data_IF_840349023205
#
_entry.id   IF_840349023205
#
_cell.length_a   1.000
_cell.length_b   1.000
_cell.length_c   1.000
_cell.angle_alpha   90.00
_cell.angle_beta   90.00
_cell.angle_gamma   90.00
#
_symmetry.space_group_name_H-M   'P 1'
#
loop_
_entity.id
_entity.type
_entity.pdbx_description
1 polymer ?
#
# COMPACT_ATOMS: atom_id res chain seq x y z
N UNK A 1 -1.75 11.81 42.92
CA UNK A 1 -1.02 11.62 41.77
C UNK A 1 0.16 10.58 41.81
N UNK A 2 -0.61 9.58 40.64
CA UNK A 2 0.93 8.76 40.21
C UNK A 2 1.10 9.21 38.61
N UNK A 3 2.57 9.23 38.83
CA UNK A 3 3.41 9.52 37.42
C UNK A 3 3.41 7.94 36.41
N UNK A 4 2.51 8.03 35.74
CA UNK A 4 2.74 6.98 34.47
C UNK A 4 4.00 6.66 34.63
N UNK A 5 4.45 5.70 34.35
CA UNK A 5 5.92 5.11 34.15
C UNK A 5 6.11 5.06 32.90
N UNK A 6 5.98 6.06 32.66
CA UNK A 6 6.71 5.78 30.86
C UNK A 6 7.38 4.73 30.17
N UNK A 7 7.34 3.49 29.33
CA UNK A 7 7.85 2.64 29.09
C UNK A 7 8.78 3.04 28.39
N UNK A 8 10.26 3.01 28.36
CA UNK A 8 11.70 3.61 27.98
C UNK A 8 10.75 3.22 26.32
N UNK A 9 10.51 2.10 25.77
CA UNK A 9 10.27 2.07 24.10
C UNK A 9 9.42 3.20 24.34
N UNK A 10 8.19 3.77 24.55
CA UNK A 10 7.47 5.08 24.23
C UNK A 10 7.89 5.99 24.31
N UNK A 11 9.09 6.73 25.02
CA UNK A 11 9.90 7.89 25.53
C UNK A 11 10.69 8.02 24.17
N UNK A 12 11.57 6.27 23.87
CA UNK A 12 12.38 6.91 22.32
C UNK A 12 11.45 6.80 21.28
N UNK A 13 10.67 6.26 20.93
CA UNK A 13 9.32 6.51 19.46
C UNK A 13 8.53 7.91 19.98
N UNK A 14 8.57 8.37 20.95
CA UNK A 14 8.08 10.14 21.13
C UNK A 14 9.23 10.89 20.51
N UNK A 15 10.67 10.37 20.74
CA UNK A 15 11.54 11.67 20.36
C UNK A 15 11.78 11.15 19.01
N UNK A 16 11.60 9.82 18.61
CA UNK A 16 11.68 9.47 17.01
C UNK A 16 10.69 10.43 16.30
N UNK A 17 9.59 10.24 16.42
CA UNK A 17 8.20 11.13 16.26
C UNK A 17 8.78 12.30 15.85
N UNK A 18 9.37 13.34 17.17
CA UNK A 18 9.59 14.67 17.35
C UNK A 18 10.62 15.10 15.76
N UNK A 19 11.55 14.02 15.97
CA UNK A 19 12.41 13.95 14.82
C UNK A 19 12.48 14.16 13.24
N UNK A 20 11.32 13.11 13.18
CA UNK A 20 10.77 12.59 11.73
C UNK A 20 9.61 14.39 11.68
N UNK A 21 8.85 15.16 12.54
CA UNK A 21 8.24 16.12 12.41
C UNK A 21 9.31 17.26 11.90
N UNK A 22 10.00 17.60 12.63
CA UNK A 22 11.05 18.48 12.24
C UNK A 22 12.28 18.24 11.17
N UNK A 23 11.95 17.46 10.89
CA UNK A 23 12.84 16.66 9.49
C UNK A 23 11.49 17.62 8.28
N UNK A 24 10.47 16.66 8.71
CA UNK A 24 9.26 17.56 7.44
C UNK A 24 8.94 19.15 7.80
N UNK A 25 9.14 19.67 8.89
CA UNK A 25 8.93 20.99 8.82
C UNK A 25 10.21 21.65 7.98
N UNK A 26 11.71 21.05 8.69
CA UNK A 26 12.31 21.87 7.41
C UNK A 26 12.64 21.46 5.90
N UNK A 27 11.51 20.07 5.61
CA UNK A 27 11.41 20.24 4.31
C UNK A 27 10.23 21.24 3.65
N UNK A 28 9.41 21.70 4.60
CA UNK A 28 8.48 22.81 3.99
C UNK A 28 9.26 24.21 4.16
N UNK A 29 10.06 24.52 4.73
CA UNK A 29 10.65 25.25 4.80
C UNK A 29 11.93 25.99 3.64
N UNK A 30 12.36 24.38 3.21
CA UNK A 30 13.11 24.58 2.25
C UNK A 30 12.82 23.55 1.25
N UNK A 31 12.64 24.67 0.10
CA UNK A 31 11.56 24.28 -1.50
C UNK A 31 13.02 23.35 -2.01
N UNK A 32 14.51 23.68 -1.92
CA UNK A 32 15.34 23.89 -2.53
C UNK A 32 16.36 22.34 -2.00
N UNK A 33 16.23 22.29 -0.90
CA UNK A 33 16.66 20.44 -0.11
C UNK A 33 15.76 20.13 0.13
N UNK A 34 14.15 19.82 -0.30
CA UNK A 34 12.71 19.32 0.24
C UNK A 34 13.02 18.04 -0.32
N UNK A 35 13.35 17.75 -1.11
CA UNK A 35 13.49 16.91 -2.34
C UNK A 35 14.64 15.54 -1.23
N UNK A 36 16.07 16.15 -1.15
CA UNK A 36 16.54 15.35 -0.74
C UNK A 36 16.67 15.20 1.03
N UNK A 37 15.87 15.94 1.69
CA UNK A 37 15.64 15.84 3.00
C UNK A 37 14.54 14.78 3.10
N UNK A 38 13.78 14.73 2.39
CA UNK A 38 12.55 13.63 2.22
C UNK A 38 13.06 12.50 1.59
N UNK A 39 13.96 12.00 0.78
CA UNK A 39 14.35 10.95 0.25
C UNK A 39 15.30 10.13 1.57
N UNK A 40 16.17 11.30 2.57
CA UNK A 40 16.80 10.36 3.32
C UNK A 40 15.97 10.57 4.74
N UNK A 41 14.87 10.69 5.07
CA UNK A 41 13.76 10.53 5.65
C UNK A 41 13.46 9.11 5.42
N UNK A 42 12.63 9.01 4.11
CA UNK A 42 11.95 7.98 3.93
C UNK A 42 12.83 6.53 4.16
N UNK A 43 14.30 6.79 3.60
CA UNK A 43 14.95 5.72 3.27
C UNK A 43 15.39 5.03 4.58
N UNK A 44 15.79 6.23 5.66
CA UNK A 44 16.07 6.25 7.20
C UNK A 44 14.23 5.10 8.06
N UNK A 45 13.52 5.37 7.61
CA UNK A 45 12.26 5.05 8.37
C UNK A 45 12.08 3.53 7.14
N UNK A 46 12.37 3.54 6.60
CA UNK A 46 12.58 1.93 5.51
C UNK A 46 13.35 1.27 6.31
N UNK A 47 14.26 1.48 7.28
CA UNK A 47 15.53 0.77 7.12
C UNK A 47 14.95 -0.46 8.42
N UNK A 48 15.57 -1.62 8.58
CA UNK A 48 15.52 -2.88 9.47
C UNK A 48 15.74 -2.06 10.78
N UNK A 49 14.93 -2.12 12.02
CA UNK A 49 15.41 -2.02 12.86
C UNK A 49 16.45 -2.67 13.51
N UNK A 50 17.83 -2.08 13.85
CA UNK A 50 18.36 -3.44 14.76
C UNK A 50 18.61 -4.12 15.94
N UNK A 51 19.18 -5.38 15.99
CA UNK A 51 18.78 -6.23 17.03
C UNK A 51 19.20 -5.70 18.53
N UNK A 52 19.74 -4.20 18.38
CA UNK A 52 19.87 -3.52 19.86
C UNK A 52 18.51 -2.41 19.99
N UNK A 53 17.75 -2.05 18.90
CA UNK A 53 16.45 -1.11 19.02
C UNK A 53 15.74 -2.32 19.37
N UNK A 54 15.26 -3.18 18.65
CA UNK A 54 14.48 -4.27 19.12
C UNK A 54 14.48 -4.28 20.72
N UNK A 55 15.33 -4.80 21.50
CA UNK A 55 14.86 -5.28 22.68
C UNK A 55 14.52 -3.69 23.44
N UNK A 56 15.38 -2.47 23.14
CA UNK A 56 14.00 -1.23 23.50
C UNK A 56 12.70 -1.46 23.43
N UNK A 57 12.61 -1.06 21.71
CA UNK A 57 11.02 -1.12 21.61
C UNK A 57 10.12 -2.57 22.13
N UNK A 58 10.97 -3.89 21.72
CA UNK A 58 9.38 -4.77 22.25
C UNK A 58 9.74 -5.03 23.92
N UNK A 59 10.05 -3.99 24.79
CA UNK A 59 10.06 -4.28 25.87
C UNK A 59 10.34 -6.01 26.62
N UNK A 60 11.37 -6.64 26.08
CA UNK A 60 11.50 -8.12 26.69
C UNK A 60 11.85 -8.30 28.14
N UNK A 61 10.81 -8.38 29.07
CA UNK A 61 11.24 -8.24 30.32
C UNK A 61 11.66 -9.91 30.41
N UNK A 62 12.86 -10.45 30.68
CA UNK A 62 13.86 -11.10 30.65
C UNK A 62 13.47 -12.62 31.50
N UNK A 63 12.15 -12.54 31.43
CA UNK A 63 11.25 -13.64 32.41
C UNK A 63 9.99 -14.36 31.56
N UNK A 64 9.73 -14.90 30.93
CA UNK A 64 9.33 -15.63 30.25
C UNK A 64 9.80 -16.60 29.20
N UNK A 65 10.64 -17.86 29.82
CA UNK A 65 10.21 -19.28 28.73
C UNK A 65 9.37 -19.97 28.53
N UNK A 66 9.68 -20.08 27.34
CA UNK A 66 8.61 -20.53 26.78
C UNK A 66 9.13 -20.98 25.47
N UNK A 67 9.48 -22.26 24.55
CA UNK A 67 10.23 -22.79 23.66
C UNK A 67 9.11 -22.80 21.93
N UNK A 68 9.82 -22.91 21.46
CA UNK A 68 9.41 -23.28 19.92
C UNK A 68 8.44 -22.30 19.14
N UNK A 69 9.14 -21.07 18.76
CA UNK A 69 8.96 -20.70 17.46
C UNK A 69 9.81 -20.18 16.80
N UNK A 70 10.50 -21.41 16.16
CA UNK A 70 11.53 -21.08 14.91
C UNK A 70 11.06 -20.48 13.59
N UNK A 71 12.05 -19.78 12.72
CA UNK A 71 11.78 -19.76 11.44
C UNK A 71 10.81 -18.38 10.80
N UNK A 72 10.73 -16.92 11.61
CA UNK A 72 10.02 -15.68 10.99
C UNK A 72 10.75 -15.31 11.58
N UNK A 73 12.45 -15.33 11.37
CA UNK A 73 13.31 -13.28 11.82
C UNK A 73 12.24 -12.16 11.21
N UNK A 74 11.31 -11.68 11.90
CA UNK A 74 9.82 -10.82 11.28
C UNK A 74 10.97 -10.00 11.15
N UNK A 75 11.60 -9.50 9.99
CA UNK A 75 12.18 -8.26 9.68
C UNK A 75 11.56 -7.00 10.19
N UNK A 76 11.73 -6.60 11.12
CA UNK A 76 11.28 -5.23 12.06
C UNK A 76 11.52 -4.22 11.21
N UNK A 77 11.45 -3.30 10.78
CA UNK A 77 11.29 -2.16 10.16
C UNK A 77 10.69 -0.73 11.02
N UNK A 78 11.15 0.48 10.91
CA UNK A 78 11.08 1.48 11.64
C UNK A 78 9.54 1.76 11.91
N UNK A 79 9.19 1.90 10.77
CA UNK A 79 7.93 2.42 10.20
C UNK A 79 7.11 0.95 10.90
N UNK A 80 6.97 -0.19 10.72
CA UNK A 80 6.07 -1.20 11.52
C UNK A 80 5.98 -0.67 12.81
N UNK A 81 7.09 -0.41 13.62
CA UNK A 81 6.80 0.36 15.06
C UNK A 81 6.22 1.61 15.13
N UNK A 82 6.45 2.67 14.23
CA UNK A 82 5.99 3.71 14.46
C UNK A 82 4.53 3.82 14.19
N UNK A 83 4.41 2.46 13.12
CA UNK A 83 2.37 2.80 12.80
C UNK A 83 1.92 1.91 14.06
N UNK A 84 2.39 0.85 14.29
CA UNK A 84 1.76 0.66 15.81
C UNK A 84 1.95 1.61 17.01
N UNK A 85 2.64 2.43 17.50
CA UNK A 85 2.90 3.58 18.20
C UNK A 85 1.91 4.58 17.95
N UNK A 86 1.24 4.69 16.97
CA UNK A 86 0.82 5.32 16.25
C UNK A 86 -0.78 5.69 16.60
N UNK A 87 -0.98 3.90 16.00
CA UNK A 87 -1.77 2.98 16.67
C UNK A 87 -2.52 3.49 18.20
N UNK A 88 -1.65 3.34 18.95
CA UNK A 88 -1.53 3.64 20.17
C UNK A 88 -1.71 5.16 21.10
N UNK A 89 -0.61 5.79 20.16
CA UNK A 89 -0.51 7.29 20.50
C UNK A 89 -1.37 7.87 19.71
N UNK A 90 -2.80 8.11 19.10
CA UNK A 90 -2.97 9.24 18.13
C UNK A 90 -2.51 10.66 17.83
N UNK A 91 -1.99 11.13 18.78
CA UNK A 91 -1.78 12.66 19.07
C UNK A 91 -0.32 12.48 18.92
N UNK A 92 0.42 11.93 19.24
CA UNK A 92 1.88 11.77 17.97
C UNK A 92 2.00 11.79 16.47
N UNK A 93 1.00 11.01 15.92
CA UNK A 93 0.75 10.96 14.88
C UNK A 93 0.39 12.22 13.74
N UNK A 94 -0.98 12.74 14.29
CA UNK A 94 -1.51 13.46 13.98
C UNK A 94 -0.82 14.74 13.32
N UNK A 95 0.01 15.44 13.41
CA UNK A 95 1.06 16.94 13.73
C UNK A 95 2.01 16.20 12.20
N UNK A 96 2.53 14.84 12.00
CA UNK A 96 3.38 14.49 11.00
C UNK A 96 2.54 13.91 9.71
N UNK A 97 1.23 13.45 10.18
CA UNK A 97 -0.09 13.41 9.07
C UNK A 97 -0.51 14.75 7.80
N UNK A 98 -0.78 15.76 9.38
CA UNK A 98 -0.86 17.20 8.49
C UNK A 98 0.33 17.41 7.61
N UNK A 99 1.24 17.24 7.95
CA UNK A 99 2.76 18.69 7.58
C UNK A 99 2.68 17.11 6.30
N UNK A 100 2.66 16.04 6.12
CA UNK A 100 3.15 14.88 4.74
C UNK A 100 1.65 15.62 3.84
N UNK A 101 0.31 15.54 4.21
CA UNK A 101 -0.24 15.95 3.39
C UNK A 101 -0.11 17.34 2.70
N UNK A 102 0.04 18.30 3.51
CA UNK A 102 0.51 19.61 2.99
C UNK A 102 1.99 19.79 2.31
N UNK A 103 2.66 18.55 2.46
CA UNK A 103 3.39 18.30 1.37
C UNK A 103 3.29 17.55 -0.04
N UNK A 104 2.13 16.90 0.26
CA UNK A 104 1.47 16.16 -0.90
C UNK A 104 0.92 17.23 -2.12
N UNK A 105 0.73 18.44 -1.40
CA UNK A 105 0.07 19.82 -2.33
C UNK A 105 1.29 20.15 -3.23
N UNK A 106 2.15 19.84 -3.22
CA UNK A 106 3.31 20.86 -4.17
C UNK A 106 3.66 19.84 -5.12
N UNK A 107 4.47 19.92 -6.05
CA UNK A 107 5.18 19.03 -7.31
C UNK A 107 5.91 18.06 -6.93
N UNK A 108 6.14 17.80 -5.59
CA UNK A 108 7.02 16.60 -4.90
C UNK A 108 6.32 15.59 -4.61
N UNK A 109 4.81 15.88 -5.04
CA UNK A 109 4.11 14.19 -4.70
C UNK A 109 4.28 13.00 -5.71
N UNK A 110 5.05 13.02 -6.87
CA UNK A 110 5.52 12.06 -7.97
C UNK A 110 6.46 11.56 -7.72
N UNK A 111 7.51 12.01 -6.63
CA UNK A 111 8.45 11.60 -6.11
C UNK A 111 8.65 10.73 -4.64
N UNK A 112 7.48 10.85 -3.87
CA UNK A 112 6.71 10.10 -2.81
C UNK A 112 5.78 8.70 -3.04
N UNK A 113 5.55 9.39 -4.43
CA UNK A 113 4.48 8.49 -5.54
C UNK A 113 5.39 7.20 -5.80
N UNK A 114 6.66 7.45 -6.90
CA UNK A 114 7.32 6.54 -6.98
C UNK A 114 8.43 5.81 -5.76
N UNK A 115 8.68 6.79 -4.77
CA UNK A 115 9.60 5.65 -3.65
C UNK A 115 8.34 4.60 -3.12
N UNK A 116 7.15 5.21 -2.91
CA UNK A 116 5.61 4.33 -2.22
C UNK A 116 5.47 3.01 -3.54
N UNK A 117 5.72 3.02 -4.70
CA UNK A 117 5.49 2.45 -5.86
C UNK A 117 6.60 1.21 -5.74
N UNK A 118 8.29 1.75 -5.18
CA UNK A 118 8.82 0.91 -5.00
C UNK A 118 9.32 0.15 -3.60
N UNK A 119 8.25 0.62 -2.92
CA UNK A 119 8.54 0.44 -1.91
C UNK A 119 7.17 -0.98 -1.59
N UNK A 120 6.49 -0.87 -2.27
CA UNK A 120 5.48 -2.06 -2.04
C UNK A 120 5.78 -2.91 -3.17
N UNK A 121 6.16 -2.57 -3.92
CA UNK A 121 7.03 -3.79 -5.26
C UNK A 121 7.89 -4.64 -4.39
N UNK A 122 8.65 -3.71 -3.15
CA UNK A 122 8.91 -5.06 -2.66
C UNK A 122 8.29 -5.58 -1.92
N UNK A 123 7.42 -5.40 -1.29
CA UNK A 123 6.36 -6.29 -0.76
C UNK A 123 5.73 -7.21 -1.28
N UNK A 124 5.48 -6.86 -2.65
CA UNK A 124 4.87 -7.98 -3.85
C UNK A 124 6.29 -8.76 -4.06
N UNK A 125 7.38 -8.58 -4.27
CA UNK A 125 8.47 -9.33 -4.26
C UNK A 125 8.92 -10.11 -3.53
N UNK A 126 8.70 -9.71 -2.34
CA UNK A 126 8.80 -10.48 -1.09
C UNK A 126 7.69 -11.35 -0.34
N UNK A 127 6.12 -11.22 -0.97
CA UNK A 127 5.22 -11.69 -0.62
C UNK A 127 4.99 -11.05 0.91
N UNK A 128 5.73 -9.83 1.10
CA UNK A 128 5.47 -9.37 3.00
C UNK A 128 4.60 -8.39 2.66
N UNK A 129 3.59 -7.72 3.82
CA UNK A 129 2.78 -7.01 3.79
C UNK A 129 3.34 -5.45 4.72
N UNK A 130 4.61 -5.87 4.64
CA UNK A 130 5.32 -4.54 5.62
C UNK A 130 4.77 -3.58 5.70
N UNK A 131 4.44 -3.23 4.24
CA UNK A 131 3.56 -1.35 4.51
C UNK A 131 1.87 -1.88 4.07
N UNK A 132 1.52 -2.92 5.00
CA UNK A 132 -0.27 -2.81 4.85
C UNK A 132 -0.73 -1.39 5.86
N UNK A 133 0.28 -0.94 6.71
CA UNK A 133 -0.37 0.23 7.71
C UNK A 133 -0.78 1.39 7.10
N UNK A 134 0.69 1.52 6.01
CA UNK A 134 0.97 3.02 5.75
C UNK A 134 -0.21 2.71 3.93
N UNK A 135 -0.62 1.51 3.75
CA UNK A 135 -1.30 1.86 2.51
C UNK A 135 -2.77 1.71 3.07
N UNK A 136 -3.17 1.60 4.63
CA UNK A 136 -4.70 1.00 4.71
C UNK A 136 -4.79 2.71 5.11
N UNK A 137 -4.16 3.45 5.90
CA UNK A 137 -3.59 4.75 6.00
C UNK A 137 -4.15 5.82 4.96
N UNK A 138 -3.22 5.30 3.60
CA UNK A 138 -3.63 6.17 2.25
C UNK A 138 -5.20 6.27 1.66
N UNK A 139 -5.55 4.88 1.94
CA UNK A 139 -6.89 4.57 1.65
C UNK A 139 -8.00 4.91 2.73
N UNK A 140 -8.07 4.51 3.70
CA UNK A 140 -8.76 4.82 4.26
C UNK A 140 -9.04 6.46 4.72
N UNK A 141 -7.63 6.83 5.32
CA UNK A 141 -7.54 8.44 5.91
C UNK A 141 -7.51 8.93 4.81
N UNK A 142 -6.96 9.36 3.87
CA UNK A 142 -6.58 10.17 2.83
C UNK A 142 -7.56 9.90 1.51
N UNK A 143 -7.60 9.16 0.86
CA UNK A 143 -8.35 8.77 -0.55
C UNK A 143 -9.56 9.03 -0.07
N UNK A 144 -10.32 8.16 0.93
CA UNK A 144 -11.42 8.25 1.41
C UNK A 144 -11.99 9.46 2.06
N UNK A 145 -11.18 10.17 2.62
CA UNK A 145 -11.27 11.59 3.31
C UNK A 145 -11.69 12.69 2.21
N UNK A 146 -12.72 13.26 1.37
CA UNK A 146 -12.22 14.22 0.92
C UNK A 146 -11.81 15.76 1.71
N UNK A 147 -12.06 16.23 2.65
CA UNK A 147 -11.25 17.11 3.22
C UNK A 147 -9.94 17.02 2.97
N UNK A 148 -9.21 15.74 2.97
CA UNK A 148 -8.10 15.49 2.85
C UNK A 148 -7.17 15.66 1.74
N UNK A 149 -8.57 14.63 0.62
CA UNK A 149 -8.24 14.33 -0.96
C UNK A 149 -8.49 15.75 -1.41
N UNK A 150 -9.60 16.65 -1.15
CA UNK A 150 -9.49 18.02 -1.88
C UNK A 150 -8.00 18.90 -1.48
N UNK A 151 -6.77 18.83 -0.53
CA UNK A 151 -5.82 19.19 -0.33
C UNK A 151 -4.39 18.86 -1.18
N UNK A 152 -5.02 17.78 -2.06
CA UNK A 152 -3.84 17.49 -2.88
C UNK A 152 -3.91 17.70 -4.52
N UNK A 153 -3.10 17.85 -5.41
CA UNK A 153 -3.33 18.49 -6.68
C UNK A 153 -3.98 17.46 -7.54
N UNK A 154 -5.12 17.54 -8.50
CA UNK A 154 -5.72 16.76 -9.24
C UNK A 154 -4.58 15.74 -9.65
N UNK A 155 -3.52 15.78 -10.18
CA UNK A 155 -2.89 14.86 -10.46
C UNK A 155 -2.29 14.14 -9.63
N UNK A 156 -1.73 14.35 -8.53
CA UNK A 156 -1.42 13.57 -7.15
C UNK A 156 -2.47 12.79 -6.61
N UNK A 157 -4.12 13.10 -6.88
CA UNK A 157 -4.83 12.47 -6.34
C UNK A 157 -5.51 11.19 -7.63
N UNK A 158 -5.03 11.40 -8.63
CA UNK A 158 -4.99 10.72 -9.58
C UNK A 158 -3.61 9.38 -9.40
N UNK A 159 -2.86 9.93 -9.11
CA UNK A 159 -1.71 9.15 -9.16
C UNK A 159 -1.74 7.96 -7.85
N UNK A 160 -2.49 8.65 -6.80
CA UNK A 160 -2.60 8.11 -5.54
C UNK A 160 -3.79 6.95 -5.72
N UNK A 161 -4.51 7.00 -6.50
CA UNK A 161 -5.98 6.29 -6.82
C UNK A 161 -5.41 5.23 -8.07
N UNK A 162 -4.53 5.12 -8.63
CA UNK A 162 -3.93 4.11 -9.67
C UNK A 162 -3.42 3.71 -8.81
N UNK A 163 -1.80 3.77 -7.58
CA UNK A 163 -1.08 3.30 -7.00
C UNK A 163 -2.62 2.39 -5.95
N UNK A 164 -2.97 2.78 -5.51
CA UNK A 164 -4.17 2.10 -4.82
C UNK A 164 -5.05 0.89 -5.43
N UNK A 165 -5.30 1.48 -6.73
CA UNK A 165 -5.56 0.04 -7.33
C UNK A 165 -5.20 -1.15 -7.72
N UNK A 166 -3.82 -0.91 -7.58
CA UNK A 166 -2.90 -1.97 -7.83
C UNK A 166 -2.53 -2.62 -6.88
N UNK A 167 -2.82 -2.13 -5.36
CA UNK A 167 -2.50 -3.21 -4.18
C UNK A 167 -3.51 -3.48 -3.50
N UNK A 168 -4.67 -2.97 -3.58
CA UNK A 168 -6.13 -2.80 -2.75
C UNK A 168 -6.41 -4.54 -2.62
N UNK A 169 -6.32 -5.51 -3.67
CA UNK A 169 -6.31 -6.75 -3.58
C UNK A 169 -5.55 -7.77 -2.88
N UNK A 170 -4.20 -7.24 -2.84
CA UNK A 170 -2.86 -7.48 -1.90
C UNK A 170 -2.94 -7.44 -0.83
N UNK A 171 -3.67 -6.45 -0.13
CA UNK A 171 -3.81 -6.08 1.55
C UNK A 171 -5.08 -6.38 1.38
N UNK A 172 -5.61 -7.46 0.90
CA UNK A 172 -7.45 -7.65 1.07
C UNK A 172 -7.82 -6.82 1.84
N UNK A 173 -8.16 -5.49 1.17
CA UNK A 173 -9.05 -4.42 1.59
C UNK A 173 -10.03 -4.30 0.69
N UNK A 174 -10.71 -5.13 0.11
CA UNK A 174 -11.18 -5.89 -0.84
C UNK A 174 -12.84 -5.12 -0.27
N UNK A 175 -13.13 -5.39 1.12
CA UNK A 175 -14.74 -4.22 2.08
C UNK A 175 -14.64 -2.60 1.56
N UNK A 176 -13.85 -2.27 1.23
CA UNK A 176 -13.68 -0.83 1.44
C UNK A 176 -13.96 -0.35 -0.77
N UNK A 177 -13.60 -1.57 -1.66
CA UNK A 177 -13.56 -1.26 -2.98
C UNK A 177 -14.70 -0.39 -3.46
N UNK A 178 -15.80 -0.53 -2.75
CA UNK A 178 -17.25 0.17 -3.31
C UNK A 178 -16.89 1.20 -3.11
N UNK A 179 -16.27 1.85 -1.82
CA UNK A 179 -16.36 3.65 -1.47
C UNK A 179 -15.05 3.36 -1.94
N UNK A 180 -13.93 3.38 -2.26
CA UNK A 180 -13.01 3.53 -3.10
C UNK A 180 -13.13 3.93 -4.51
N UNK A 181 -14.41 2.82 -5.25
CA UNK A 181 -14.23 3.18 -6.65
C UNK A 181 -16.22 4.74 -6.41
N UNK A 182 -16.72 4.55 -5.86
CA UNK A 182 -17.29 5.54 -5.60
C UNK A 182 -16.95 6.86 -5.62
N UNK A 183 -15.40 7.17 -4.64
CA UNK A 183 -14.60 8.10 -4.35
C UNK A 183 -13.61 8.85 -5.08
N UNK A 184 -13.96 7.61 -5.99
CA UNK A 184 -12.63 8.03 -6.97
C UNK A 184 -12.71 9.40 -7.74
N UNK A 185 -12.05 10.59 -8.46
CA UNK A 185 -12.01 11.38 -8.75
C UNK A 185 -12.06 11.42 -10.54
N UNK A 186 -13.00 12.19 -10.78
CA UNK A 186 -13.61 12.31 -11.64
C UNK A 186 -12.08 13.14 -12.87
N UNK A 187 -11.72 12.15 -13.74
CA UNK A 187 -10.81 12.84 -14.78
C UNK A 187 -11.13 13.56 -15.88
N UNK A 188 -10.54 14.84 -16.59
CA UNK A 188 -11.08 15.17 -17.83
C UNK A 188 -10.87 14.13 -19.10
N UNK A 189 -10.20 13.34 -18.94
CA UNK A 189 -10.02 12.29 -20.10
C UNK A 189 -10.59 11.08 -19.47
N UNK A 190 -11.79 10.88 -18.40
CA UNK A 190 -12.29 9.43 -18.30
C UNK A 190 -13.02 9.38 -19.38
N UNK A 191 -13.83 10.42 -20.55
CA UNK A 191 -14.52 9.47 -21.63
C UNK A 191 -13.72 8.67 -22.55
N UNK A 192 -12.34 8.58 -22.47
CA UNK A 192 -11.26 7.77 -23.35
C UNK A 192 -11.17 6.25 -22.39
N UNK A 193 -11.09 6.78 -21.06
CA UNK A 193 -10.37 4.98 -20.65
C UNK A 193 -11.76 4.27 -20.01
N UNK A 194 -12.63 5.55 -19.62
CA UNK A 194 -13.94 4.50 -18.92
C UNK A 194 -14.22 4.79 -17.37
N UNK A 195 -15.25 4.54 -16.60
CA UNK A 195 -15.65 5.01 -15.24
C UNK A 195 -14.41 4.45 -14.59
N UNK A 196 -14.96 4.26 -12.86
CA UNK A 196 -13.70 4.25 -12.12
C UNK A 196 -13.52 3.01 -12.17
N UNK A 197 -14.25 2.12 -11.97
CA UNK A 197 -14.01 0.29 -12.49
C UNK A 197 -13.19 -0.14 -13.85
N UNK A 198 -13.41 0.78 -14.62
CA UNK A 198 -12.72 0.09 -16.04
C UNK A 198 -11.13 0.61 -15.64
N UNK A 199 -11.04 2.13 -14.86
CA UNK A 199 -9.79 2.08 -14.41
C UNK A 199 -8.91 1.44 -13.66
N UNK A 200 -9.90 0.78 -12.50
CA UNK A 200 -9.13 -0.09 -11.74
C UNK A 200 -8.55 -1.36 -12.14
N UNK A 201 -9.69 -1.84 -12.60
CA UNK A 201 -9.65 -3.06 -13.47
C UNK A 201 -8.61 -2.96 -14.87
N UNK A 202 -8.11 -1.89 -14.99
CA UNK A 202 -7.13 -1.69 -15.97
C UNK A 202 -5.58 -1.54 -15.16
N UNK A 203 -5.80 -1.12 -14.35
CA UNK A 203 -4.42 -0.81 -13.57
C UNK A 203 -4.54 -2.77 -12.82
N UNK A 204 -5.19 -3.00 -12.46
CA UNK A 204 -5.14 -4.35 -11.55
C UNK A 204 -4.68 -5.47 -12.98
N UNK A 205 -5.01 -5.14 -14.42
CA UNK A 205 -4.93 -6.22 -15.43
C UNK A 205 -3.12 -6.17 -15.82
N UNK A 206 -2.46 -4.68 -15.97
CA UNK A 206 -1.36 -3.63 -15.92
C UNK A 206 -0.13 -4.55 -14.69
N UNK A 207 -0.65 -4.39 -13.75
CA UNK A 207 -0.30 -4.99 -12.80
C UNK A 207 0.14 -6.96 -13.15
N UNK A 208 -0.90 -7.38 -13.06
CA UNK A 208 -0.90 -8.76 -13.04
C UNK A 208 0.27 -9.26 -13.96
N UNK A 209 -0.19 -8.47 -15.00
CA UNK A 209 0.69 -8.57 -16.52
C UNK A 209 2.68 -8.75 -15.80
N UNK A 210 3.00 -7.76 -14.73
CA UNK A 210 4.66 -7.43 -14.98
C UNK A 210 4.66 -8.29 -13.47
N UNK A 211 4.02 -9.34 -12.64
CA UNK A 211 4.14 -9.91 -11.69
C UNK A 211 4.60 -11.57 -12.02
N UNK A 212 5.81 -11.42 -11.48
CA UNK A 212 6.49 -13.01 -11.66
C UNK A 212 6.47 -13.50 -10.14
N UNK A 213 5.76 -13.52 -9.60
CA UNK A 213 5.95 -13.67 -7.42
C UNK A 213 4.62 -14.63 -7.81
N UNK A 214 4.71 -16.20 -7.94
CA UNK A 214 3.24 -17.25 -7.99
C UNK A 214 2.45 -16.96 -6.83
N UNK A 215 2.98 -17.15 -5.37
CA UNK A 215 2.01 -16.73 -3.91
C UNK A 215 0.99 -15.63 -4.70
N UNK A 216 2.13 -14.74 -4.79
CA UNK A 216 0.97 -13.27 -5.11
C UNK A 216 0.01 -13.80 -5.79
N UNK A 217 0.15 -14.16 -7.46
CA UNK A 217 -0.55 -13.95 -8.44
C UNK A 217 -1.85 -15.16 -7.99
N UNK A 218 -1.80 -16.22 -7.23
CA UNK A 218 -2.48 -16.68 -6.93
C UNK A 218 -3.22 -16.23 -5.66
N UNK A 219 -3.09 -15.28 -4.78
CA UNK A 219 -3.81 -14.17 -3.90
C UNK A 219 -4.52 -13.18 -4.33
N UNK A 220 -3.78 -12.88 -5.56
CA UNK A 220 -4.68 -11.87 -6.54
C UNK A 220 -5.55 -12.75 -6.74
N UNK A 221 -5.75 -13.84 -7.54
CA UNK A 221 -7.03 -14.71 -8.36
C UNK A 221 -7.83 -15.32 -7.18
N UNK A 222 -7.51 -15.44 -6.05
CA UNK A 222 -8.30 -15.63 -5.07
C UNK A 222 -9.46 -14.55 -4.21
N UNK A 223 -8.87 -13.20 -4.50
CA UNK A 223 -9.87 -12.03 -4.43
C UNK A 223 -10.33 -11.70 -6.04
N UNK A 224 -10.39 -11.87 -6.81
CA UNK A 224 -10.70 -11.35 -8.16
C UNK A 224 -12.27 -12.13 -7.90
N UNK A 225 -13.11 -12.63 -7.24
CA UNK A 225 -14.49 -12.46 -6.98
C UNK A 225 -15.40 -11.19 -6.67
N UNK A 226 -14.57 -9.95 -6.74
CA UNK A 226 -14.62 -8.73 -6.12
C UNK A 226 -15.26 -8.13 -7.22
N UNK A 227 -14.57 -8.68 -8.53
CA UNK A 227 -14.67 -7.90 -9.67
C UNK A 227 -16.21 -8.41 -10.39
N UNK A 228 -17.02 -9.27 -9.81
CA UNK A 228 -18.22 -9.68 -10.67
C UNK A 228 -19.17 -8.79 -10.60
N UNK A 229 -20.08 -8.53 -11.44
CA UNK A 229 -21.00 -7.36 -11.30
C UNK A 229 -20.36 -5.98 -11.38
N UNK A 230 -19.48 -5.73 -11.80
CA UNK A 230 -18.81 -4.84 -12.13
C UNK A 230 -18.94 -4.40 -13.55
N UNK A 231 -20.00 -3.25 -13.80
CA UNK A 231 -20.34 -2.69 -15.48
C UNK A 231 -19.10 -2.03 -16.01
N UNK A 232 -18.64 -2.50 -16.62
CA UNK A 232 -17.15 -2.37 -17.36
C UNK A 232 -17.42 -1.94 -18.97
N UNK A 233 -16.58 -1.27 -19.51
CA UNK A 233 -16.33 -1.45 -20.94
C UNK A 233 -16.36 -2.44 -21.46
N UNK A 234 -16.59 -3.31 -23.21
CA UNK A 234 -16.25 -4.32 -23.60
C UNK A 234 -15.02 -4.17 -24.14
N UNK A 235 -13.90 -3.00 -24.03
CA UNK A 235 -12.64 -2.88 -24.01
C UNK A 235 -11.88 -3.21 -22.79
N UNK A 236 -12.17 -3.10 -21.65
CA UNK A 236 -11.70 -3.09 -20.28
C UNK A 236 -12.06 -4.90 -20.17
N UNK A 237 -13.07 -5.26 -20.33
CA UNK A 237 -13.69 -6.29 -19.93
C UNK A 237 -12.48 -7.80 -21.09
N UNK A 238 -12.76 -7.06 -22.17
CA UNK A 238 -11.93 -8.05 -23.27
C UNK A 238 -10.54 -7.75 -22.62
N UNK A 239 -9.91 -6.89 -22.32
CA UNK A 239 -8.42 -6.88 -21.99
C UNK A 239 -8.11 -7.44 -20.43
N UNK A 240 -9.00 -7.33 -19.26
CA UNK A 240 -9.35 -8.56 -18.14
C UNK A 240 -9.05 -9.54 -19.09
N UNK A 241 -9.74 -10.27 -19.43
CA UNK A 241 -10.37 -11.36 -19.89
C UNK A 241 -9.05 -11.73 -20.77
N UNK A 242 -8.39 -11.20 -21.51
CA UNK A 242 -7.01 -11.81 -22.68
C UNK A 242 -6.21 -11.64 -21.51
N UNK A 243 -5.69 -10.46 -20.80
CA UNK A 243 -5.14 -11.03 -19.52
C UNK A 243 -5.08 -12.49 -18.22
N UNK A 244 -6.14 -12.74 -18.40
CA UNK A 244 -6.38 -13.67 -17.65
C UNK A 244 -6.09 -15.10 -18.43
N UNK A 245 -6.88 -14.89 -19.95
CA UNK A 245 -6.34 -16.03 -20.47
C UNK A 245 -4.40 -16.39 -20.97
N UNK A 246 -3.60 -15.42 -20.32
CA UNK A 246 -2.58 -15.81 -20.76
C UNK A 246 -1.64 -16.21 -19.65
N UNK A 247 -2.23 -16.40 -18.43
CA UNK A 247 -2.32 -17.26 -17.59
C UNK A 247 -2.46 -18.56 -17.67
N UNK A 248 -3.70 -19.63 -18.63
CA UNK A 248 -4.13 -20.49 -18.60
C UNK A 248 -3.56 -21.52 -18.94
N UNK A 249 -1.73 -20.66 -20.02
CA UNK A 249 -1.94 -21.74 -21.20
C UNK A 249 0.07 -22.16 -20.68
N UNK A 250 0.37 -23.20 -21.31
CA UNK A 250 1.73 -23.19 -20.58
C UNK A 250 2.53 -22.99 -21.36
N UNK A 251 3.08 -21.54 -21.49
CA UNK A 251 3.52 -20.91 -22.52
C UNK A 251 4.60 -19.09 -21.77
N UNK A 252 5.22 -18.77 -23.08
CA UNK A 252 5.62 -17.66 -22.78
C UNK A 252 4.03 -16.78 -22.66
N UNK A 253 4.08 -15.58 -22.23
CA UNK A 253 5.31 -14.83 -22.30
C UNK A 253 6.09 -14.83 -20.56
N UNK A 254 4.61 -15.57 -20.07
CA UNK A 254 4.66 -15.35 -17.70
C UNK A 254 5.23 -17.49 -17.34
N UNK A 255 5.17 -18.35 -18.86
CA UNK A 255 5.39 -19.38 -18.09
C UNK A 255 5.00 -19.66 -16.49
N UNK A 256 3.58 -19.95 -16.33
CA UNK A 256 2.97 -19.70 -15.49
C UNK A 256 2.59 -21.59 -14.62
N UNK A 257 2.79 -21.81 -13.82
CA UNK A 257 2.80 -23.17 -13.14
C UNK A 257 1.37 -23.60 -12.95
N UNK A 258 1.61 -24.99 -13.12
CA UNK A 258 0.11 -25.48 -12.92
C UNK A 258 -0.98 -25.02 -12.16
N UNK A 259 -0.15 -24.49 -10.73
CA UNK A 259 -1.43 -23.79 -9.67
C UNK A 259 -2.30 -22.55 -10.08
N UNK A 260 -0.96 -21.95 -11.04
CA UNK A 260 -1.56 -20.23 -11.35
C UNK A 260 -2.60 -20.40 -12.67
N UNK A 261 -2.04 -21.95 -13.73
CA UNK A 261 -2.97 -21.98 -14.85
C UNK A 261 -4.42 -22.27 -14.11
N UNK A 262 -3.98 -23.20 -13.29
CA UNK A 262 -5.64 -23.83 -12.71
C UNK A 262 -6.57 -22.31 -11.73
N UNK A 263 -6.17 -21.52 -11.08
CA UNK A 263 -6.67 -20.38 -10.37
C UNK A 263 -7.16 -19.32 -11.60
N UNK A 264 -6.28 -19.24 -12.35
CA UNK A 264 -6.83 -18.56 -13.72
C UNK A 264 -7.78 -18.94 -14.11
N UNK A 265 -7.84 -20.06 -14.50
CA UNK A 265 -9.43 -20.79 -15.25
C UNK A 265 -10.22 -20.76 -13.99
N UNK A 266 -10.46 -20.50 -13.47
CA UNK A 266 -11.23 -20.25 -12.01
C UNK A 266 -11.90 -19.09 -11.93
N UNK A 267 -10.65 -18.35 -11.90
CA UNK A 267 -11.02 -16.36 -11.98
C UNK A 267 -11.74 -16.27 -13.27
N UNK A 268 -11.26 -16.59 -14.61
CA UNK A 268 -11.84 -16.65 -15.92
C UNK A 268 -13.65 -17.09 -15.95
N UNK A 269 -13.85 -18.39 -15.39
CA UNK A 269 -14.99 -18.86 -15.05
C UNK A 269 -16.27 -18.13 -14.27
N UNK A 270 -15.52 -17.61 -13.41
CA UNK A 270 -16.36 -16.59 -12.11
C UNK A 270 -16.70 -15.40 -12.96
N UNK A 271 -15.58 -14.51 -13.52
CA UNK A 271 -16.13 -13.59 -14.10
C UNK A 271 -16.59 -13.04 -15.32
N UNK A 272 -16.60 -14.30 -16.31
CA UNK A 272 -16.68 -14.53 -17.46
C UNK A 272 -16.98 -15.63 -17.82
N UNK A 273 -18.58 -16.52 -17.24
CA UNK A 273 -19.16 -17.27 -17.67
C UNK A 273 -19.80 -17.28 -18.46
N UNK A 274 -19.35 -18.11 -18.99
CA UNK A 274 -20.37 -18.90 -20.68
C UNK A 274 -21.62 -19.30 -20.72
N UNK A 275 -22.56 -18.35 -21.07
CA UNK A 275 -23.79 -18.14 -20.98
C UNK A 275 -24.36 -19.31 -21.71
N UNK A 276 -24.49 -20.54 -21.05
CA UNK A 276 -24.74 -21.28 -21.84
C UNK A 276 -26.52 -21.60 -22.34
#
# INVERSE_FOLDING_TARGET
MPEALIAPGSAYLSALTQEIEKKLVRALDSQSQRLNLLQELFADIALEVDLRSRGIILNRDENEVSPAEDEIESHLCFYDVLADHYVRVPENGKPILDLIVQLWSQSFASHIFALLFHKWRIDIQTNARRFFSLFRYLLEDVALVPTRLNKITMQAQRDLYLLLSRFILFYELVDELDTFLNHFPVFPNAFLVGGPADIFVIELADQLQKLKVEPVLLHYFSHMKVLQGLELRMTTSTRLKACLYSFTSPGGPMYPTRTVRHAAWQALDLLFPVSV
#
